data_IF_002444006654
#
_entry.id   IF_002444006654
#
_cell.length_a   1.000
_cell.length_b   1.000
_cell.length_c   1.000
_cell.angle_alpha   90.00
_cell.angle_beta   90.00
_cell.angle_gamma   90.00
#
_symmetry.space_group_name_H-M   'P 1'
#
loop_
_entity.id
_entity.type
_entity.pdbx_description
1 polymer ?
#
# COMPACT_ATOMS: atom_id res chain seq x y z
N UNK A 1 -10.90 -10.75 -14.28
CA UNK A 1 -10.90 -11.79 -13.51
C UNK A 1 -12.42 -11.71 -12.76
N UNK A 2 -13.15 -12.75 -12.45
CA UNK A 2 -13.87 -12.23 -11.74
C UNK A 2 -13.75 -11.74 -9.98
N UNK A 3 -12.96 -12.41 -9.51
CA UNK A 3 -12.38 -12.25 -7.98
C UNK A 3 -11.69 -10.82 -7.98
N UNK A 4 -11.10 -10.35 -8.69
CA UNK A 4 -11.00 -8.84 -8.90
C UNK A 4 -11.99 -8.09 -8.84
N UNK A 5 -12.79 -8.63 -10.01
CA UNK A 5 -14.20 -7.51 -10.13
C UNK A 5 -14.71 -7.24 -8.47
N UNK A 6 -15.10 -8.82 -7.96
CA UNK A 6 -15.83 -9.10 -7.16
C UNK A 6 -14.85 -8.15 -5.55
N UNK A 7 -13.74 -8.29 -5.54
CA UNK A 7 -13.22 -7.59 -4.48
C UNK A 7 -13.40 -5.98 -4.82
N UNK A 8 -13.30 -5.10 -6.00
CA UNK A 8 -12.84 -4.25 -6.47
C UNK A 8 -14.47 -3.51 -5.90
N UNK A 9 -15.61 -4.32 -6.06
CA UNK A 9 -16.65 -3.87 -5.62
C UNK A 9 -17.56 -3.96 -4.67
N UNK A 10 -16.99 -4.58 -3.91
CA UNK A 10 -17.62 -5.19 -2.49
C UNK A 10 -16.91 -5.19 -1.74
N UNK A 11 -15.68 -5.55 -1.28
CA UNK A 11 -14.50 -5.14 -0.59
C UNK A 11 -14.62 -3.53 0.13
N UNK A 12 -14.59 -3.45 1.35
CA UNK A 12 -14.45 -2.16 2.09
C UNK A 12 -12.87 -2.04 2.56
N UNK A 13 -12.66 -0.42 2.41
CA UNK A 13 -10.72 -0.36 2.95
C UNK A 13 -11.19 -0.78 4.76
N UNK A 14 -9.95 -1.52 5.11
CA UNK A 14 -9.60 -1.70 6.27
C UNK A 14 -9.89 -0.54 7.12
N UNK A 15 -10.81 -0.42 8.52
CA UNK A 15 -10.83 0.17 9.80
C UNK A 15 -9.93 1.47 9.09
N UNK A 16 -10.14 2.59 9.41
CA UNK A 16 -9.60 3.65 9.35
C UNK A 16 -8.63 4.04 8.52
N UNK A 17 -8.76 3.12 7.31
CA UNK A 17 -7.47 3.53 6.10
C UNK A 17 -8.19 4.98 5.31
N UNK A 18 -8.83 4.79 5.31
CA UNK A 18 -9.44 6.24 4.54
C UNK A 18 -9.12 7.55 5.18
N UNK A 19 -9.53 7.20 6.34
CA UNK A 19 -9.41 8.60 7.36
C UNK A 19 -8.03 9.02 7.36
N UNK A 20 -7.19 8.41 7.70
CA UNK A 20 -5.01 8.28 8.11
C UNK A 20 -5.03 8.67 6.48
N UNK A 21 -4.97 8.01 5.24
CA UNK A 21 -4.65 8.42 4.02
C UNK A 21 -4.51 9.51 4.34
N UNK A 22 -6.43 10.25 3.84
CA UNK A 22 -6.65 11.29 3.65
C UNK A 22 -5.85 12.03 3.91
N UNK A 23 -5.85 11.80 5.79
CA UNK A 23 -4.62 12.72 6.74
C UNK A 23 -3.98 13.10 6.25
N UNK A 24 -2.97 12.22 5.72
CA UNK A 24 -1.41 12.34 5.13
C UNK A 24 -1.48 13.35 4.24
N UNK A 25 -2.45 13.03 3.39
CA UNK A 25 -2.30 13.73 2.07
C UNK A 25 -3.37 15.18 2.31
N UNK A 26 -3.33 15.44 3.34
CA UNK A 26 -3.50 16.92 3.92
C UNK A 26 -2.37 17.72 4.30
N UNK A 27 -1.90 16.45 5.07
CA UNK A 27 -0.12 17.40 5.90
C UNK A 27 1.09 17.32 4.76
N UNK A 28 0.64 17.14 3.11
CA UNK A 28 1.53 17.78 2.60
C UNK A 28 2.15 16.44 1.73
N UNK A 29 1.68 15.24 2.59
CA UNK A 29 2.68 14.14 1.60
C UNK A 29 2.11 13.93 0.41
N UNK A 30 2.94 13.10 -0.68
CA UNK A 30 2.44 12.37 -1.94
C UNK A 30 1.92 11.07 -1.56
N UNK A 31 1.03 10.63 -1.79
CA UNK A 31 0.53 9.35 -1.93
C UNK A 31 -0.12 8.27 -3.55
N UNK A 32 1.10 7.16 -3.27
CA UNK A 32 1.21 6.28 -4.36
C UNK A 32 0.49 5.40 -3.78
N UNK A 33 -0.38 4.92 -5.02
CA UNK A 33 -1.00 3.40 -4.72
C UNK A 33 -0.53 2.59 -5.73
N UNK A 34 0.12 1.69 -5.49
CA UNK A 34 1.08 0.74 -6.63
C UNK A 34 0.43 -0.62 -6.27
N UNK A 35 0.46 -1.09 -7.26
CA UNK A 35 -0.02 -2.80 -7.58
C UNK A 35 0.30 -3.36 -8.26
N UNK A 36 0.65 -5.15 -8.24
CA UNK A 36 1.06 -6.13 -9.02
C UNK A 36 -0.44 -6.24 -10.29
N UNK A 37 -1.36 -5.83 -9.88
CA UNK A 37 -2.65 -6.44 -10.60
C UNK A 37 -2.18 -6.15 -11.74
N UNK A 38 -2.70 -7.23 -12.94
CA UNK A 38 -2.42 -7.08 -14.33
C UNK A 38 -4.30 -6.81 -15.31
N UNK A 39 -4.12 -6.03 -16.07
CA UNK A 39 -5.68 -6.15 -17.15
C UNK A 39 -5.88 -7.30 -17.07
N UNK A 40 -6.65 -7.74 -17.36
CA UNK A 40 -7.37 -9.18 -18.37
C UNK A 40 -8.50 -8.43 -19.66
N UNK A 41 -8.95 -9.10 -20.36
CA UNK A 41 -9.44 -9.04 -21.62
C UNK A 41 -10.63 -8.12 -21.39
N UNK A 42 -10.95 -8.91 -20.62
CA UNK A 42 -12.42 -8.96 -19.91
C UNK A 42 -12.68 -7.57 -18.35
N UNK A 43 -11.43 -7.26 -18.09
CA UNK A 43 -11.61 -6.60 -16.73
C UNK A 43 -10.42 -5.13 -17.06
N UNK A 44 -11.17 -4.83 -16.75
CA UNK A 44 -10.42 -2.80 -16.85
C UNK A 44 -9.64 -2.92 -15.40
N UNK A 45 -8.52 -3.07 -14.81
CA UNK A 45 -8.10 -3.00 -13.10
C UNK A 45 -7.75 -1.70 -12.94
N UNK A 46 -7.65 -1.26 -14.41
CA UNK A 46 -6.85 0.35 -13.79
C UNK A 46 -8.65 1.06 -13.14
N UNK A 47 -9.73 0.96 -14.65
CA UNK A 47 -11.05 1.51 -14.28
C UNK A 47 -11.84 1.08 -12.56
N UNK A 48 -11.52 -0.26 -12.46
CA UNK A 48 -12.05 -0.69 -11.65
C UNK A 48 -11.20 -0.13 -9.79
N UNK A 49 -10.20 -0.15 -10.06
CA UNK A 49 -9.58 0.69 -9.38
C UNK A 49 -10.09 2.38 -8.68
N UNK A 50 -9.67 2.86 -9.50
CA UNK A 50 -10.11 4.12 -9.70
C UNK A 50 -11.87 4.22 -9.27
N UNK A 51 -12.40 3.53 -9.50
CA UNK A 51 -13.66 3.60 -9.05
C UNK A 51 -13.77 3.65 -7.92
N UNK A 52 -13.47 2.13 -7.51
CA UNK A 52 -13.22 1.42 -5.87
C UNK A 52 -12.30 2.76 -4.96
N UNK A 53 -11.42 3.41 -5.46
CA UNK A 53 -10.78 4.62 -4.88
C UNK A 53 -11.71 6.15 -4.36
N UNK A 54 -12.58 6.08 -5.67
CA UNK A 54 -13.45 7.28 -5.70
C UNK A 54 -14.65 7.41 -4.97
N UNK A 55 -15.23 6.05 -4.66
CA UNK A 55 -16.84 5.18 -3.90
C UNK A 55 -16.04 5.63 -2.55
N UNK A 56 -14.87 5.21 -2.32
CA UNK A 56 -14.71 5.42 -1.14
C UNK A 56 -13.60 6.61 -0.16
N UNK A 57 -13.92 7.67 -1.32
CA UNK A 57 -13.12 9.10 -0.77
C UNK A 57 -11.24 9.15 -0.89
N UNK A 58 -11.02 7.93 -1.26
CA UNK A 58 -9.32 7.76 -1.19
C UNK A 58 -8.76 9.22 -2.13
N UNK A 59 -8.07 9.94 -1.03
CA UNK A 59 -7.34 10.70 -1.69
C UNK A 59 -5.69 10.41 -2.29
N UNK A 60 -5.77 10.42 -3.80
CA UNK A 60 -3.83 10.35 -3.95
C UNK A 60 -3.58 10.72 -5.05
N UNK A 61 -2.19 10.61 -5.45
CA UNK A 61 -1.58 11.41 -6.29
C UNK A 61 -1.33 10.94 -7.04
N UNK A 62 -1.06 9.26 -7.08
CA UNK A 62 -0.88 8.41 -8.72
C UNK A 62 -1.03 7.10 -8.05
N UNK A 63 -1.99 6.63 -9.33
CA UNK A 63 -2.00 5.14 -9.28
C UNK A 63 -0.90 4.50 -10.19
N UNK A 64 -0.05 3.35 -9.73
CA UNK A 64 0.73 2.55 -10.48
C UNK A 64 0.36 1.30 -10.85
N UNK A 65 0.08 0.72 -11.48
CA UNK A 65 -0.54 -0.58 -11.96
C UNK A 65 0.39 -1.71 -12.49
N UNK A 66 0.39 -2.51 -12.86
CA UNK A 66 1.39 -3.92 -13.21
C UNK A 66 2.64 -3.34 -13.38
N UNK A 67 3.01 -3.31 -11.64
CA UNK A 67 4.61 -2.90 -11.19
C UNK A 67 4.86 -4.50 -10.44
N UNK A 68 6.18 -4.91 -11.07
CA UNK A 68 6.78 -6.09 -10.39
C UNK A 68 7.76 -5.99 -9.63
N UNK A 69 8.51 -4.94 -10.16
CA UNK A 69 9.81 -4.01 -9.32
C UNK A 69 8.81 -3.38 -8.43
N UNK A 70 8.52 -3.60 -6.98
CA UNK A 70 7.95 -2.44 -6.20
C UNK A 70 9.18 -1.23 -5.88
N UNK A 71 10.41 -2.20 -5.54
CA UNK A 71 11.61 -1.32 -4.90
C UNK A 71 11.95 -0.56 -5.81
N UNK A 72 11.62 -0.97 -7.32
CA UNK A 72 12.90 -0.18 -8.62
C UNK A 72 11.57 0.94 -8.81
N UNK A 73 9.91 1.18 -8.45
CA UNK A 73 9.05 1.96 -8.79
C UNK A 73 8.79 3.01 -7.63
N UNK A 74 9.63 2.70 -6.36
CA UNK A 74 9.43 3.75 -5.16
C UNK A 74 11.22 4.16 -5.37
N UNK A 75 12.14 3.72 -6.04
CA UNK A 75 13.52 4.96 -6.28
C UNK A 75 12.84 5.61 -7.39
N UNK A 76 12.42 5.76 -8.65
CA UNK A 76 12.23 6.08 -9.85
C UNK A 76 10.43 7.35 -9.65
N UNK A 77 10.18 6.64 -8.40
CA UNK A 77 9.33 8.15 -7.56
C UNK A 77 9.52 8.45 -6.62
N UNK A 78 10.69 8.01 -6.07
CA UNK A 78 11.55 8.63 -4.76
C UNK A 78 10.52 8.65 -3.63
N UNK A 79 9.79 7.53 -3.76
CA UNK A 79 9.20 7.14 -2.26
C UNK A 79 9.98 6.66 -1.05
N UNK A 80 9.71 7.41 0.00
CA UNK A 80 10.24 7.16 1.23
C UNK A 80 10.32 6.15 1.92
N UNK A 81 8.51 5.75 1.84
CA UNK A 81 8.57 5.26 3.23
C UNK A 81 7.06 4.06 2.03
N UNK A 82 7.22 2.83 2.55
CA UNK A 82 6.53 1.76 1.49
C UNK A 82 5.74 0.61 2.63
N UNK A 83 4.28 0.79 2.48
CA UNK A 83 3.65 -0.11 3.15
C UNK A 83 2.75 -1.45 2.07
N UNK A 84 3.28 -2.55 2.37
CA UNK A 84 2.72 -3.73 1.52
C UNK A 84 2.62 -5.06 3.01
N UNK A 85 1.53 -5.80 2.16
CA UNK A 85 1.35 -7.08 3.25
C UNK A 85 2.33 -8.34 2.71
N UNK A 86 2.82 -7.91 1.32
CA UNK A 86 3.88 -9.32 0.99
C UNK A 86 5.27 -9.24 1.89
N UNK A 87 5.46 -10.08 2.17
CA UNK A 87 7.20 -10.08 2.80
C UNK A 87 8.22 -10.14 1.87
N UNK A 88 8.47 -10.82 0.97
CA UNK A 88 8.87 -10.79 -0.58
C UNK A 88 8.73 -9.55 -0.73
N UNK A 89 8.03 -8.59 -1.22
CA UNK A 89 8.02 -7.25 -1.60
C UNK A 89 8.63 -6.41 -0.32
N UNK A 90 8.61 -6.68 0.80
CA UNK A 90 8.53 -6.16 2.04
C UNK A 90 10.33 -6.33 1.86
N UNK A 91 10.68 -7.12 2.04
CA UNK A 91 12.68 -7.52 1.93
C UNK A 91 13.29 -6.90 0.65
N UNK A 92 12.74 -6.51 0.13
CA UNK A 92 13.77 -6.06 -1.51
C UNK A 92 13.01 -4.77 -0.77
N UNK A 93 12.13 -4.30 -0.84
CA UNK A 93 12.35 -2.83 -0.60
C UNK A 93 13.56 -2.35 0.81
N UNK A 94 13.45 -2.89 1.90
CA UNK A 94 13.96 -2.75 2.80
C UNK A 94 15.23 -3.08 2.34
N UNK A 95 15.82 -4.25 1.74
CA UNK A 95 17.21 -4.50 1.32
C UNK A 95 17.72 -2.85 0.06
N UNK A 96 16.39 -2.52 -0.45
CA UNK A 96 16.61 -0.90 -1.28
C UNK A 96 16.71 0.44 -0.02
N UNK A 97 17.48 0.15 1.00
CA UNK A 97 17.08 0.94 1.78
C UNK A 97 15.85 2.09 1.62
N UNK A 98 15.08 1.15 1.43
CA UNK A 98 13.63 1.88 1.80
C UNK A 98 12.82 2.00 3.23
N UNK A 99 12.30 2.79 3.64
CA UNK A 99 11.55 2.70 5.15
C UNK A 99 10.50 1.27 4.83
N UNK A 100 10.28 0.40 5.51
CA UNK A 100 9.31 -0.53 5.14
C UNK A 100 8.47 -0.84 6.13
N UNK A 101 7.23 -1.04 5.93
CA UNK A 101 6.14 -1.49 7.30
C UNK A 101 5.34 -2.73 6.38
N UNK A 102 5.01 -3.98 7.21
CA UNK A 102 4.38 -5.06 6.75
C UNK A 102 3.21 -4.78 7.36
N UNK A 103 2.38 -5.04 6.49
CA UNK A 103 0.81 -4.99 7.32
C UNK A 103 0.69 -6.30 7.88
N UNK A 104 0.34 -6.69 8.50
CA UNK A 104 0.34 -8.07 9.41
C UNK A 104 -1.04 -8.81 8.48
N UNK A 105 -1.07 -10.13 8.09
CA UNK A 105 -1.93 -10.86 7.60
C UNK A 105 -1.96 -12.32 8.34
N UNK A 106 -2.62 -13.00 7.43
CA UNK A 106 -2.87 -14.26 8.19
C UNK A 106 -1.72 -15.20 6.60
N UNK A 107 -1.68 -14.65 5.68
CA UNK A 107 -0.69 -15.10 4.92
C UNK A 107 0.88 -15.23 5.35
N UNK A 108 0.85 -13.72 6.10
CA UNK A 108 2.41 -13.41 6.90
C UNK A 108 2.72 -13.11 8.05
N UNK A 109 1.66 -13.63 9.20
CA UNK A 109 1.74 -13.94 10.24
C UNK A 109 2.77 -14.68 11.07
N UNK A 110 3.18 -16.11 10.39
CA UNK A 110 4.46 -16.39 10.82
C UNK A 110 5.62 -16.30 9.98
N UNK A 111 5.15 -15.41 9.59
CA UNK A 111 7.01 -15.14 8.75
C UNK A 111 7.83 -14.19 9.09
N UNK A 112 9.07 -14.33 10.16
CA UNK A 112 9.79 -13.30 10.73
C UNK A 112 10.17 -12.08 9.58
N UNK A 113 10.22 -10.62 10.56
CA UNK A 113 10.59 -9.33 9.89
C UNK A 113 12.18 -9.51 9.58
N UNK A 114 12.72 -9.21 9.22
CA UNK A 114 13.93 -8.37 9.19
C UNK A 114 13.77 -7.73 10.09
N UNK A 115 14.95 -7.08 10.93
CA UNK A 115 15.27 -6.32 11.70
C UNK A 115 14.64 -4.66 10.86
N UNK A 116 14.79 -4.52 10.21
CA UNK A 116 14.57 -3.02 9.50
C UNK A 116 13.13 -3.05 9.12
N UNK A 117 12.33 -3.93 9.36
CA UNK A 117 11.15 -3.90 9.02
C UNK A 117 10.23 -3.99 9.88
N UNK A 118 8.92 -2.91 10.17
CA UNK A 118 8.56 -3.20 11.28
C UNK A 118 6.92 -3.36 10.93
N UNK A 119 6.46 -4.79 11.75
CA UNK A 119 5.52 -4.99 11.39
C UNK A 119 4.07 -4.12 12.07
N UNK A 120 3.12 -3.88 11.37
CA UNK A 120 1.83 -3.52 11.70
C UNK A 120 0.77 -4.35 11.61
N UNK A 121 -0.15 -3.87 12.50
CA UNK A 121 -1.47 -4.52 13.30
C UNK A 121 -2.77 -3.87 12.55
N UNK A 122 -3.02 -2.66 12.35
CA UNK A 122 -4.20 -1.73 12.17
C UNK A 122 -3.86 -0.31 11.17
N UNK A 123 -4.12 0.33 10.77
CA UNK A 123 -3.83 1.32 9.89
C UNK A 123 -4.07 2.39 11.55
N UNK A 124 -4.05 2.60 12.22
CA UNK A 124 -4.22 2.95 13.54
C UNK A 124 -2.93 2.95 14.25
N UNK A 125 -2.33 1.85 14.33
CA UNK A 125 -1.11 1.58 14.64
C UNK A 125 -0.02 1.84 13.63
N UNK A 126 0.14 1.56 11.93
CA UNK A 126 0.35 2.07 11.17
C UNK A 126 1.03 3.93 11.51
N UNK A 127 -0.44 4.37 11.98
CA UNK A 127 -0.05 6.29 11.42
C UNK A 127 0.90 6.02 13.20
N UNK A 128 1.13 5.49 14.17
CA UNK A 128 1.40 6.01 15.23
C UNK A 128 3.04 5.61 14.98
N UNK A 129 3.54 4.67 14.43
CA UNK A 129 4.56 4.60 14.40
C UNK A 129 5.42 5.61 12.87
N UNK A 130 4.17 6.00 12.04
CA UNK A 130 4.81 6.75 11.13
C UNK A 130 5.06 7.90 11.91
N UNK A 131 3.96 8.75 12.24
CA UNK A 131 4.22 9.87 13.30
C UNK A 131 5.76 9.80 14.28
N UNK A 132 5.96 9.08 14.51
CA UNK A 132 7.12 8.89 14.86
C UNK A 132 8.29 8.54 14.27
N UNK A 133 7.99 7.88 13.93
CA UNK A 133 9.23 7.66 12.21
C UNK A 133 9.56 9.41 11.89
N UNK A 134 8.58 10.10 11.47
CA UNK A 134 8.61 11.31 11.02
C UNK A 134 9.25 12.51 12.01
N UNK A 135 8.94 12.43 12.81
CA UNK A 135 9.28 13.66 13.89
C UNK A 135 10.17 13.55 14.74
N UNK A 136 11.10 12.28 13.94
CA UNK A 136 12.80 12.24 14.68
C UNK A 136 13.64 13.48 14.56
#
# INVERSE_FOLDING_TARGET
NKYYEKMMGIVKPKLNAVEIINKWKEEGNNIYIITARFPSENFDIKAKTEEWLKKYGIKYDKLLLNVENKAQAAKDYNIEVFIDDSMKNCNQLSESGIKTYVFDTRINENIECDSKIKRVYSWLHLNQELESYMNK
#
